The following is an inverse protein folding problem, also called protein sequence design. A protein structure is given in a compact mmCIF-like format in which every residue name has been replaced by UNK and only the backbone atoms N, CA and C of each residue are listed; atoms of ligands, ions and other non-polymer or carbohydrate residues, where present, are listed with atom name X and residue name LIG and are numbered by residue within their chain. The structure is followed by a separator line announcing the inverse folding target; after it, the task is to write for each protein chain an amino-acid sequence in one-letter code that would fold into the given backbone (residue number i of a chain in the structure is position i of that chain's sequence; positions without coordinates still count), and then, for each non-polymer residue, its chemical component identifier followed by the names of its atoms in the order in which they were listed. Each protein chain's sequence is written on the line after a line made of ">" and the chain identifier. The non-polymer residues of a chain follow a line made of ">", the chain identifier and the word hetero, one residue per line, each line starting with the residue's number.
data_IF_342818461703
#
_entry.id   IF_342818461703
#
_cell.length_a   1.000
_cell.length_b   1.000
_cell.length_c   1.000
_cell.angle_alpha   90.00
_cell.angle_beta   90.00
_cell.angle_gamma   90.00
#
_symmetry.space_group_name_H-M   'P 1'
#
loop_
_entity.id
_entity.type
_entity.pdbx_description
1 polymer ?
#
# COMPACT_ATOMS: atom_id res chain seq x y z
N UNK A 1 22.61 -4.28 -8.83
CA UNK A 1 21.52 -5.11 -8.08
C UNK A 1 19.95 -4.53 -8.10
N UNK A 2 18.81 -5.05 -8.35
CA UNK A 2 17.61 -4.95 -7.89
C UNK A 2 17.56 -3.29 -7.08
N UNK A 3 16.93 -2.00 -7.27
CA UNK A 3 16.47 -0.99 -6.31
C UNK A 3 15.28 -0.89 -5.72
N UNK A 4 13.79 -1.63 -6.44
CA UNK A 4 12.82 -1.47 -5.97
C UNK A 4 12.23 -3.41 -5.99
N UNK A 5 11.82 -3.15 -4.86
CA UNK A 5 11.60 -4.97 -4.41
C UNK A 5 10.03 -4.84 -3.70
N UNK A 6 9.37 -5.32 -4.70
CA UNK A 6 8.05 -5.87 -3.75
C UNK A 6 8.04 -6.61 -2.74
N UNK A 7 7.77 -6.65 -1.30
CA UNK A 7 8.22 -7.30 -0.34
C UNK A 7 7.02 -7.78 0.11
N UNK A 8 5.53 -7.58 0.38
CA UNK A 8 4.85 -8.10 1.28
C UNK A 8 3.60 -7.27 0.32
N UNK A 9 2.04 -7.77 1.08
CA UNK A 9 0.51 -6.90 1.54
C UNK A 9 0.06 -7.51 2.63
N UNK A 10 0.95 -6.36 3.63
CA UNK A 10 0.81 -5.85 4.61
C UNK A 10 -0.65 -5.64 5.36
N UNK A 11 -1.49 -5.47 4.88
CA UNK A 11 -2.62 -5.20 5.02
C UNK A 11 -3.77 -6.31 5.04
N UNK A 12 -3.32 -7.31 4.58
CA UNK A 12 -3.79 -8.63 4.16
C UNK A 12 -3.76 -9.80 4.64
N UNK A 13 -1.97 -9.77 5.33
CA UNK A 13 -1.19 -10.98 5.43
C UNK A 13 -0.55 -10.35 6.87
N UNK A 14 -0.76 -10.84 8.26
CA UNK A 14 0.09 -11.16 9.21
C UNK A 14 1.52 -10.93 9.20
N UNK A 15 1.82 -12.66 8.53
CA UNK A 15 3.02 -12.38 8.67
C UNK A 15 3.76 -11.78 7.58
N UNK A 16 3.39 -10.83 6.24
CA UNK A 16 3.65 -9.85 5.86
C UNK A 16 4.06 -8.97 6.23
N UNK A 17 2.98 -8.66 6.82
CA UNK A 17 3.07 -7.24 8.05
C UNK A 17 4.69 -7.21 8.60
N UNK A 18 4.57 -8.57 9.51
CA UNK A 18 5.76 -9.02 10.72
C UNK A 18 7.05 -9.15 9.38
N UNK A 19 7.31 -9.61 8.45
CA UNK A 19 8.44 -9.12 7.63
C UNK A 19 8.46 -8.33 7.32
N UNK A 20 7.52 -6.75 6.94
CA UNK A 20 8.13 -5.93 6.43
C UNK A 20 8.52 -4.86 7.83
N UNK A 21 8.08 -5.14 9.04
CA UNK A 21 8.61 -4.50 10.60
C UNK A 21 9.99 -5.20 10.75
N UNK A 22 10.04 -6.43 10.71
CA UNK A 22 11.47 -6.88 10.31
C UNK A 22 12.18 -6.39 9.58
N UNK A 23 12.24 -6.36 8.51
CA UNK A 23 13.35 -5.26 7.62
C UNK A 23 13.98 -4.14 7.87
N UNK A 24 12.55 -3.35 8.72
CA UNK A 24 12.73 -1.45 9.27
C UNK A 24 12.89 -1.96 10.07
N UNK A 25 12.40 -2.93 11.57
CA UNK A 25 13.39 -2.43 12.79
C UNK A 25 14.74 -3.23 12.86
N UNK A 26 14.61 -4.32 12.49
CA UNK A 26 16.47 -4.48 12.35
C UNK A 26 17.26 -4.14 11.74
N UNK A 27 16.52 -2.68 10.11
CA UNK A 27 17.54 -2.04 9.33
C UNK A 27 18.78 -3.02 8.14
N UNK A 28 17.75 -3.68 8.08
CA UNK A 28 17.85 -4.94 6.87
C UNK A 28 17.90 -4.18 5.34
N UNK A 29 17.18 -2.88 5.33
CA UNK A 29 16.88 -2.10 3.83
C UNK A 29 18.22 -1.68 3.75
N UNK A 30 18.95 -1.78 2.24
CA UNK A 30 20.34 -1.13 1.99
C UNK A 30 19.55 0.30 1.51
N UNK A 31 21.05 0.94 1.65
CA UNK A 31 20.75 2.38 1.92
C UNK A 31 20.34 3.11 -0.01
N UNK A 32 20.22 2.20 -0.97
CA UNK A 32 20.00 2.37 -1.95
C UNK A 32 18.88 1.75 -2.39
N UNK A 33 18.00 1.00 -1.59
CA UNK A 33 16.65 -0.17 -2.10
C UNK A 33 15.30 0.88 -1.56
N UNK A 34 14.58 0.46 -2.33
CA UNK A 34 13.53 1.20 -1.96
C UNK A 34 12.54 -0.29 -1.85
N UNK A 35 11.38 -0.21 -0.97
CA UNK A 35 10.49 -1.70 -0.61
C UNK A 35 9.43 -0.74 -0.98
N UNK A 36 8.78 -1.62 -2.13
CA UNK A 36 7.19 -1.58 -2.22
C UNK A 36 6.59 -2.44 -1.67
N UNK A 37 5.09 -1.82 -1.20
CA UNK A 37 3.98 -2.68 -0.73
C UNK A 37 2.84 -2.76 -1.17
N UNK A 38 1.96 -3.31 -1.33
CA UNK A 38 0.79 -3.83 -2.48
C UNK A 38 -0.33 -3.06 -1.01
N UNK A 39 -1.64 -2.31 -1.72
CA UNK A 39 -2.42 -2.14 -0.66
C UNK A 39 -4.06 -1.84 -1.32
N UNK A 40 -4.75 -2.30 -0.96
CA UNK A 40 -6.26 -2.07 -1.82
C UNK A 40 -6.80 -1.06 -1.79
N UNK A 41 -7.66 -0.27 -2.44
CA UNK A 41 -8.08 1.06 -2.35
C UNK A 41 -9.63 1.14 -1.37
N UNK A 42 -9.00 0.50 0.00
CA UNK A 42 -9.94 0.83 1.23
C UNK A 42 -9.01 1.43 2.19
N UNK A 43 -9.46 2.43 3.09
CA UNK A 43 -8.97 3.34 4.02
C UNK A 43 -8.61 2.73 5.17
N UNK A 44 -9.20 1.50 5.97
CA UNK A 44 -8.43 0.86 7.12
C UNK A 44 -7.49 -0.11 6.31
N UNK A 45 -7.25 -0.53 5.47
CA UNK A 45 -6.37 -1.37 4.62
C UNK A 45 -5.26 -0.66 4.43
N UNK A 46 -5.34 1.01 3.89
CA UNK A 46 -4.24 1.47 3.36
C UNK A 46 -3.63 2.41 4.86
N UNK A 47 -4.07 2.27 5.79
CA UNK A 47 -3.98 2.88 7.20
C UNK A 47 -3.01 1.65 7.56
N UNK A 48 -3.56 0.13 7.87
CA UNK A 48 -2.41 -0.69 8.30
C UNK A 48 -1.37 -1.16 7.34
N UNK A 49 -1.18 -0.58 5.93
CA UNK A 49 -0.32 -0.34 4.94
C UNK A 49 1.00 0.60 5.65
N UNK A 50 0.16 1.92 5.88
CA UNK A 50 1.10 2.63 6.95
C UNK A 50 1.47 2.74 7.40
N UNK A 51 0.93 1.37 8.98
CA UNK A 51 1.25 1.50 10.20
C UNK A 51 2.45 0.16 10.09
N UNK A 52 2.49 -0.50 9.02
CA UNK A 52 3.67 -1.72 8.62
C UNK A 52 5.27 -0.66 8.29
N UNK A 53 4.88 0.46 7.64
CA UNK A 53 6.12 1.18 6.92
C UNK A 53 6.51 2.21 7.84
N UNK A 54 5.98 2.21 9.74
CA UNK A 54 6.68 3.22 10.16
C UNK A 54 7.92 3.51 10.39
N UNK A 55 8.77 4.59 10.24
CA UNK A 55 10.21 4.43 10.29
C UNK A 55 11.07 3.54 9.31
N UNK A 56 10.22 3.50 7.72
CA UNK A 56 11.33 3.37 6.52
C UNK A 56 11.84 4.90 6.00
N UNK A 57 13.02 4.71 5.68
CA UNK A 57 13.61 5.77 5.75
C UNK A 57 12.81 6.63 3.95
N UNK A 58 12.24 5.27 3.34
CA UNK A 58 11.67 5.36 2.04
C UNK A 58 10.66 3.98 1.33
N UNK A 59 9.39 4.50 0.88
CA UNK A 59 8.55 3.27 0.75
C UNK A 59 8.17 3.45 -0.71
N UNK A 60 7.53 2.23 -1.43
CA UNK A 60 6.51 2.61 -2.36
C UNK A 60 5.13 2.18 -1.79
N UNK A 61 4.21 2.76 -1.79
CA UNK A 61 2.63 2.18 -1.57
C UNK A 61 2.13 1.55 -3.05
N UNK A 62 1.93 0.67 -3.38
CA UNK A 62 1.51 0.43 -4.83
C UNK A 62 -0.33 -0.24 -4.43
N UNK A 63 -0.73 1.17 -4.75
CA UNK A 63 -2.54 1.17 -4.88
C UNK A 63 -3.11 0.27 -5.93
N UNK A 64 -3.64 -0.45 -5.55
CA UNK A 64 -4.69 -1.08 -6.57
C UNK A 64 -5.94 -0.80 -6.53
N UNK A 65 -7.05 -1.67 -7.61
CA UNK A 65 -8.36 -1.67 -7.45
C UNK A 65 -8.25 -2.30 -8.65
N UNK A 66 -9.55 -3.22 -8.77
CA UNK A 66 -10.10 -3.93 -10.23
C UNK A 66 -10.86 -2.94 -11.32
N UNK A 67 -10.68 -2.75 -12.60
CA UNK A 67 -11.15 -2.04 -13.18
C UNK A 67 -12.09 -2.76 -14.25
N UNK A 68 -11.81 -4.32 -14.78
CA UNK A 68 -12.14 -5.05 -15.97
C UNK A 68 -13.76 -4.57 -15.78
N UNK A 69 -14.49 -4.58 -16.89
CA UNK A 69 -16.06 -4.96 -16.59
C UNK A 69 -16.38 -5.95 -15.91
N UNK A 70 -15.83 -7.66 -16.23
CA UNK A 70 -16.36 -8.48 -15.26
C UNK A 70 -16.12 -8.27 -13.56
N UNK A 71 -15.84 -7.21 -13.35
CA UNK A 71 -14.90 -7.36 -11.87
C UNK A 71 -16.42 -6.07 -11.24
N UNK A 72 -16.47 -5.07 -12.32
CA UNK A 72 -17.51 -3.99 -12.12
C UNK A 72 -19.09 -4.32 -12.21
N UNK A 73 -18.82 -5.49 -12.97
CA UNK A 73 -20.67 -5.62 -13.18
C UNK A 73 -20.96 -6.85 -12.10
N UNK A 74 -20.11 -7.88 -11.87
CA UNK A 74 -20.30 -9.21 -10.87
C UNK A 74 -19.86 -8.98 -9.42
N UNK A 75 -18.50 -8.56 -9.87
CA UNK A 75 -17.86 -8.38 -7.80
C UNK A 75 -18.49 -7.58 -7.30
N UNK A 76 -18.28 -6.53 -7.64
CA UNK A 76 -18.46 -5.05 -6.90
C UNK A 76 -19.78 -4.39 -7.02
N UNK A 77 -20.73 -5.18 -8.40
CA UNK A 77 -21.45 -4.54 -8.65
C UNK A 77 -21.70 -2.58 -8.58
N UNK A 78 -21.10 -2.16 -9.41
CA UNK A 78 -20.91 -0.50 -9.53
C UNK A 78 -20.78 -0.34 -10.89
N UNK A 79 -20.68 0.85 -10.94
CA UNK A 79 -20.28 1.68 -12.17
C UNK A 79 -19.12 2.06 -12.17
N UNK A 80 -18.49 2.57 -13.75
CA UNK A 80 -17.37 3.23 -13.79
C UNK A 80 -17.00 4.49 -12.75
N UNK A 81 -17.98 5.47 -12.84
CA UNK A 81 -18.01 6.13 -11.68
C UNK A 81 -17.02 5.78 -10.66
N UNK A 82 -18.21 5.08 -9.97
CA UNK A 82 -17.52 4.35 -8.51
C UNK A 82 -16.53 3.55 -8.55
N UNK A 83 -16.38 3.03 -9.46
CA UNK A 83 -14.36 2.75 -9.85
C UNK A 83 -13.34 3.65 -9.89
N UNK A 84 -13.72 4.43 -10.48
CA UNK A 84 -12.95 5.66 -10.45
C UNK A 84 -12.73 6.34 -9.41
N UNK A 85 -13.89 6.84 -8.48
CA UNK A 85 -14.17 7.07 -7.40
C UNK A 85 -13.27 6.54 -6.59
N UNK A 86 -12.91 5.11 -6.33
CA UNK A 86 -12.28 4.79 -5.30
C UNK A 86 -11.27 4.21 -5.31
N UNK A 87 -10.74 4.40 -6.84
CA UNK A 87 -9.34 4.71 -7.05
C UNK A 87 -8.77 5.89 -6.47
N UNK A 88 -9.27 7.09 -7.23
CA UNK A 88 -8.93 8.63 -6.37
C UNK A 88 -9.41 8.75 -4.51
N UNK A 89 -9.99 8.29 -4.44
CA UNK A 89 -10.03 7.86 -2.88
C UNK A 89 -9.32 7.71 -2.16
N UNK A 90 -8.86 6.23 -2.57
CA UNK A 90 -7.23 5.95 -1.96
C UNK A 90 -6.48 6.64 -2.02
N UNK A 91 -5.65 7.21 -3.39
CA UNK A 91 -4.75 7.85 -3.61
C UNK A 91 -4.78 9.31 -2.36
N UNK A 92 -6.25 9.88 -2.43
CA UNK A 92 -5.80 10.70 -1.45
C UNK A 92 -5.72 10.20 -0.25
N UNK A 93 -6.41 9.31 0.75
CA UNK A 93 -5.76 8.49 1.84
C UNK A 93 -4.58 8.15 2.03
N UNK A 94 -3.53 8.06 1.11
CA UNK A 94 -2.36 7.63 0.85
C UNK A 94 -1.64 9.35 0.87
N UNK A 95 -2.06 9.89 0.45
CA UNK A 95 -1.36 11.64 0.05
C UNK A 95 -1.76 11.78 1.69
N UNK A 96 -2.84 11.83 2.34
CA UNK A 96 -2.90 12.16 3.87
C UNK A 96 -1.92 11.91 5.01
N UNK A 97 -2.02 10.21 4.65
CA UNK A 97 -1.22 9.15 5.35
C UNK A 97 0.32 10.15 5.42
N UNK A 98 1.16 10.12 4.14
CA UNK A 98 1.92 10.69 3.79
C UNK A 98 2.47 12.23 4.30
N UNK A 99 1.53 12.56 4.71
CA UNK A 99 1.46 14.44 5.11
C UNK A 99 1.14 14.57 6.91
N UNK A 100 0.61 13.15 7.38
CA UNK A 100 0.96 13.10 8.44
C UNK A 100 1.69 12.58 9.10
N UNK A 101 2.90 11.66 8.49
CA UNK A 101 3.92 11.19 8.87
C UNK A 101 4.85 11.52 8.28
N UNK A 102 5.18 12.92 7.77
CA UNK A 102 6.26 13.50 7.46
C UNK A 102 8.14 13.09 7.68
N UNK A 103 8.27 11.82 8.53
CA UNK A 103 9.62 11.45 8.79
C UNK A 103 8.91 9.81 8.61
N UNK A 104 8.71 9.48 7.61
CA UNK A 104 8.50 7.69 7.29
C UNK A 104 7.64 8.19 6.04
#
# INVERSE_FOLDING_TARGET
>A
GFKEIEVAFPSASQTDFDFVRALIDERLIPDDVTIQVLTQSRDDLIDRTFEALQGAPRAIVHLYNATAPMFRDIVFRQDKAATVALAVNGARRIRRQCEAQPDT
#
